data_IF_882291553424
#
_entry.id   IF_882291553424
#
_cell.length_a   1.000
_cell.length_b   1.000
_cell.length_c   1.000
_cell.angle_alpha   90.00
_cell.angle_beta   90.00
_cell.angle_gamma   90.00
#
_symmetry.space_group_name_H-M   'P 1'
#
loop_
_entity.id
_entity.type
_entity.pdbx_description
1 polymer ?
#
# COMPACT_ATOMS: atom_id res chain seq x y z
N UNK A 1 -20.30 3.98 -12.32
CA UNK A 1 -20.09 3.51 -11.70
C UNK A 1 -18.40 3.03 -12.13
N UNK A 2 -18.13 1.66 -13.05
CA UNK A 2 -17.13 1.41 -13.62
C UNK A 2 -15.85 2.54 -14.10
N UNK A 3 -16.77 3.46 -14.92
CA UNK A 3 -15.77 5.17 -15.44
C UNK A 3 -15.25 6.10 -14.27
N UNK A 4 -15.54 5.40 -12.94
CA UNK A 4 -15.45 6.46 -11.76
C UNK A 4 -14.54 5.44 -11.04
N UNK A 5 -14.35 4.21 -11.37
CA UNK A 5 -13.45 3.42 -10.74
C UNK A 5 -12.35 3.23 -11.20
N UNK A 6 -11.71 3.73 -12.97
CA UNK A 6 -11.05 3.40 -13.75
C UNK A 6 -10.65 4.68 -13.34
N UNK A 7 -11.08 5.87 -13.22
CA UNK A 7 -10.36 7.28 -12.61
C UNK A 7 -9.64 7.02 -11.75
N UNK A 8 -9.96 6.54 -10.49
CA UNK A 8 -9.36 5.77 -9.47
C UNK A 8 -7.89 5.07 -10.00
N UNK A 9 -8.03 3.74 -10.30
CA UNK A 9 -7.57 3.27 -11.01
C UNK A 9 -6.16 3.97 -11.50
N UNK A 10 -6.64 4.33 -12.63
CA UNK A 10 -5.71 5.45 -13.82
C UNK A 10 -4.80 6.41 -12.50
N UNK A 11 -5.21 7.04 -11.41
CA UNK A 11 -4.59 7.64 -10.67
C UNK A 11 -3.36 7.26 -9.98
N UNK A 12 -4.17 5.99 -9.03
CA UNK A 12 -3.02 4.90 -8.51
C UNK A 12 -2.51 4.24 -9.41
N UNK A 13 -1.96 3.74 -10.69
CA UNK A 13 -0.90 3.27 -11.52
C UNK A 13 -0.02 4.21 -12.41
N UNK A 14 -0.50 5.80 -12.75
CA UNK A 14 0.24 6.73 -12.78
C UNK A 14 1.43 7.18 -11.76
N UNK A 15 0.87 6.79 -10.49
CA UNK A 15 1.87 7.64 -9.44
C UNK A 15 2.51 6.91 -8.44
N UNK A 16 2.91 5.67 -9.13
CA UNK A 16 3.77 4.37 -8.23
C UNK A 16 5.35 5.42 -7.81
N UNK A 17 5.76 6.79 -8.35
CA UNK A 17 7.00 7.19 -7.81
C UNK A 17 6.30 8.51 -7.20
N UNK A 18 4.85 8.34 -6.55
CA UNK A 18 4.09 9.13 -5.23
C UNK A 18 4.14 7.95 -3.58
N UNK A 19 4.82 6.89 -4.26
CA UNK A 19 4.67 6.09 -3.27
C UNK A 19 6.06 6.11 -2.24
N UNK A 20 6.28 6.65 -1.03
CA UNK A 20 7.23 6.91 0.03
C UNK A 20 8.20 5.79 -0.54
N UNK A 21 9.71 5.88 -0.60
CA UNK A 21 10.77 4.91 -0.82
C UNK A 21 10.62 3.95 0.46
N UNK A 22 10.83 4.12 1.62
CA UNK A 22 10.52 3.18 2.37
C UNK A 22 9.25 2.12 1.96
N UNK A 23 8.37 2.53 2.01
CA UNK A 23 7.10 1.58 1.46
C UNK A 23 7.31 1.05 0.84
N UNK A 24 7.56 1.58 -0.79
CA UNK A 24 8.75 0.69 -2.16
C UNK A 24 9.46 -0.71 -1.36
N UNK A 25 10.14 -0.20 -0.70
CA UNK A 25 11.73 -0.82 -0.03
C UNK A 25 10.82 -1.98 0.59
N UNK A 26 10.26 -1.64 1.75
CA UNK A 26 9.53 -2.92 2.54
C UNK A 26 8.59 -3.76 1.60
N UNK A 27 7.84 -3.36 -0.08
CA UNK A 27 7.06 -4.00 -0.17
C UNK A 27 8.23 -5.21 -1.22
N UNK A 28 9.31 -4.34 -1.79
CA UNK A 28 10.27 -5.11 -2.22
C UNK A 28 11.08 -6.47 -1.50
N UNK A 29 11.42 -6.20 -0.58
CA UNK A 29 11.68 -6.93 0.91
C UNK A 29 10.99 -7.88 1.48
N UNK A 30 9.48 -7.64 1.18
CA UNK A 30 8.53 -8.22 1.59
C UNK A 30 8.05 -9.39 0.21
N UNK A 31 8.69 -8.86 -1.11
CA UNK A 31 8.59 -10.03 -2.44
C UNK A 31 9.44 -11.16 -2.29
N UNK A 32 10.83 -10.54 -2.04
CA UNK A 32 12.28 -11.00 -2.51
C UNK A 32 12.46 -12.05 -0.75
N UNK A 33 11.88 -11.91 0.32
CA UNK A 33 11.80 -13.36 1.33
C UNK A 33 10.60 -13.71 1.02
N UNK A 34 9.56 -13.44 0.67
CA UNK A 34 8.44 -14.81 0.32
C UNK A 34 8.76 -15.60 -0.97
N UNK A 35 9.69 -14.94 -1.82
CA UNK A 35 10.05 -15.90 -2.78
C UNK A 35 10.81 -16.95 -2.27
N UNK A 36 12.26 -16.40 -1.40
CA UNK A 36 12.91 -17.52 -0.97
C UNK A 36 12.59 -17.84 0.05
N UNK A 37 11.22 -17.87 0.78
CA UNK A 37 10.97 -19.24 2.00
C UNK A 37 9.89 -19.70 1.03
N UNK A 38 9.35 -19.31 -0.58
CA UNK A 38 8.41 -20.33 -0.62
C UNK A 38 8.58 -19.94 -2.72
N UNK A 39 9.61 -21.01 -2.53
CA UNK A 39 10.14 -20.97 -3.75
C UNK A 39 9.20 -21.29 -5.11
N UNK A 40 8.30 -22.24 -4.61
CA UNK A 40 7.15 -22.58 -5.44
C UNK A 40 6.20 -21.80 -6.25
N UNK A 41 6.15 -20.71 -5.22
CA UNK A 41 5.17 -19.50 -5.10
C UNK A 41 4.90 -19.06 -6.60
N UNK A 42 4.23 -19.10 -7.43
CA UNK A 42 3.60 -18.09 -8.28
C UNK A 42 4.31 -16.75 -8.33
N UNK A 43 4.78 -16.33 -9.39
CA UNK A 43 4.57 -14.63 -8.75
C UNK A 43 3.36 -13.74 -8.85
N UNK A 44 2.54 -14.16 -9.58
CA UNK A 44 1.23 -13.70 -9.43
C UNK A 44 0.76 -13.65 -8.05
N UNK A 45 0.45 -14.95 -7.38
CA UNK A 45 0.32 -14.74 -5.95
C UNK A 45 1.45 -13.97 -4.93
N UNK A 46 2.59 -13.81 -5.17
CA UNK A 46 2.95 -13.29 -4.44
C UNK A 46 2.93 -11.70 -5.10
N UNK A 47 2.48 -11.12 -6.18
CA UNK A 47 2.21 -10.35 -6.31
C UNK A 47 0.37 -9.55 -5.81
N UNK A 48 -0.23 -10.73 -5.22
CA UNK A 48 -1.41 -10.48 -5.24
C UNK A 48 -0.95 -9.91 -3.10
N UNK A 49 0.05 -10.49 -2.64
CA UNK A 49 0.54 -9.97 -1.48
C UNK A 49 0.78 -8.67 -1.13
N UNK A 50 2.22 -8.54 -2.57
CA UNK A 50 2.19 -7.05 -2.89
C UNK A 50 1.38 -6.17 -3.03
N UNK A 51 0.00 -6.73 -3.23
CA UNK A 51 -0.95 -5.40 -3.29
C UNK A 51 -2.11 -5.37 -2.64
N UNK A 52 -1.65 -6.36 -1.50
CA UNK A 52 -2.37 -6.39 -0.16
C UNK A 52 -1.76 -5.07 1.02
N UNK A 53 -0.41 -4.98 0.55
CA UNK A 53 0.48 -3.75 1.39
C UNK A 53 -0.06 -2.72 0.72
N UNK A 54 0.21 -2.63 -0.56
CA UNK A 54 0.44 -1.10 -1.30
C UNK A 54 -0.87 -1.06 -1.42
N UNK A 55 -2.15 -2.12 -2.01
CA UNK A 55 -3.23 -1.10 -1.83
C UNK A 55 -4.17 -1.01 -0.87
N UNK A 56 -4.23 -2.77 -0.26
CA UNK A 56 -5.44 -2.72 0.76
C UNK A 56 -5.10 -2.12 1.92
N UNK A 57 -4.12 -2.32 2.46
CA UNK A 57 -3.41 -1.73 3.83
C UNK A 57 -3.26 -0.75 4.02
N UNK A 58 -2.43 -0.09 2.66
CA UNK A 58 -2.09 1.50 2.41
C UNK A 58 -2.90 2.52 1.71
N UNK A 59 -3.98 2.58 0.79
CA UNK A 59 -4.71 3.24 -0.18
C UNK A 59 -5.95 3.47 0.59
N UNK A 60 -6.40 1.58 0.33
CA UNK A 60 -7.83 1.68 0.53
C UNK A 60 -8.39 1.96 2.14
N UNK A 61 -8.42 2.16 3.26
CA UNK A 61 -8.74 2.88 4.15
C UNK A 61 -8.77 4.64 3.83
N UNK A 62 -7.47 5.22 3.12
CA UNK A 62 -7.52 6.26 2.45
C UNK A 62 -8.77 6.72 1.84
N UNK A 63 -9.31 5.85 0.95
CA UNK A 63 -9.87 6.00 -0.45
C UNK A 63 -11.48 5.91 0.34
N UNK A 64 -11.60 5.19 1.35
CA UNK A 64 -12.97 5.09 2.04
C UNK A 64 -13.42 6.21 3.11
N UNK A 65 -12.40 6.40 4.13
CA UNK A 65 -12.32 8.02 4.26
C UNK A 65 -11.33 8.89 4.37
N UNK A 66 -11.30 9.56 3.11
CA UNK A 66 -10.39 10.42 2.77
C UNK A 66 -10.42 11.79 4.19
N UNK A 67 -11.24 12.27 4.30
CA UNK A 67 -11.26 13.01 6.03
C UNK A 67 -10.10 12.39 7.08
N UNK A 68 -10.29 11.41 7.28
CA UNK A 68 -9.55 10.40 8.58
C UNK A 68 -8.33 10.09 8.27
N UNK A 69 -8.35 10.32 6.90
CA UNK A 69 -6.85 10.01 6.49
C UNK A 69 -5.85 11.48 5.81
N UNK A 70 -6.44 12.46 6.20
CA UNK A 70 -5.81 13.82 5.79
C UNK A 70 -5.78 13.90 3.98
N UNK A 71 -6.57 13.39 3.38
CA UNK A 71 -6.67 13.46 2.03
C UNK A 71 -7.27 14.55 1.48
N UNK A 72 -8.15 14.94 2.21
CA UNK A 72 -9.26 16.46 1.93
C UNK A 72 -9.57 16.66 3.45
N UNK A 73 -9.43 18.27 3.05
CA UNK A 73 -9.46 19.18 4.00
C UNK A 73 -11.15 19.41 3.87
N UNK A 74 -11.66 18.98 4.87
CA UNK A 74 -13.31 19.58 5.08
C UNK A 74 -13.07 20.66 6.21
N UNK A 75 -14.28 21.67 6.08
CA UNK A 75 -14.34 22.75 6.54
C UNK A 75 -14.41 22.31 7.97
N UNK A 76 -14.25 23.27 9.34
CA UNK A 76 -14.51 23.06 10.73
C UNK A 76 -16.18 22.44 10.99
N UNK A 77 -16.17 20.88 11.51
CA UNK A 77 -17.36 20.60 11.62
C UNK A 77 -18.13 19.79 10.65
N UNK A 78 -17.59 19.53 9.28
CA UNK A 78 -17.70 18.80 7.69
C UNK A 78 -17.44 17.64 8.29
N UNK A 79 -18.52 16.68 7.72
CA UNK A 79 -18.24 15.66 7.37
C UNK A 79 -18.42 14.48 6.07
N UNK A 80 -17.73 13.80 5.70
CA UNK A 80 -18.44 13.21 4.58
C UNK A 80 -20.12 12.46 5.06
N UNK A 81 -21.19 13.01 4.11
CA UNK A 81 -22.37 12.30 4.08
C UNK A 81 -22.52 11.15 3.76
N UNK A 82 -23.51 10.40 4.14
CA UNK A 82 -23.75 8.98 3.95
C UNK A 82 -23.65 8.58 2.40
N UNK A 83 -23.91 9.25 1.65
CA UNK A 83 -24.20 9.09 0.04
C UNK A 83 -22.65 8.76 -0.51
N UNK A 84 -21.91 10.24 0.09
CA UNK A 84 -20.46 9.82 -0.53
C UNK A 84 -19.67 8.81 0.22
N UNK A 85 -19.92 8.63 1.44
CA UNK A 85 -19.23 7.43 1.86
C UNK A 85 -19.33 5.86 1.36
N UNK A 86 -20.70 6.33 1.31
CA UNK A 86 -21.38 4.54 -0.02
C UNK A 86 -21.07 4.49 -0.92
N UNK A 87 -20.61 5.85 -1.98
CA UNK A 87 -19.71 5.74 -3.21
C UNK A 87 -18.43 5.16 -3.21
N UNK A 88 -17.67 6.02 -1.78
CA UNK A 88 -16.30 5.85 -1.66
C UNK A 88 -15.58 4.43 -1.45
N UNK A 89 -16.99 3.66 -0.62
CA UNK A 89 -16.72 2.50 -0.05
C UNK A 89 -17.27 1.55 -1.30
N UNK A 90 -17.82 1.72 -2.39
CA UNK A 90 -18.18 0.86 -3.39
C UNK A 90 -17.31 0.87 -4.43
N UNK A 91 -16.71 1.81 -4.62
CA UNK A 91 -15.20 2.16 -5.47
C UNK A 91 -14.16 1.35 -4.66
N UNK A 92 -13.75 1.44 -3.56
CA UNK A 92 -12.87 1.05 -2.92
C UNK A 92 -13.39 -0.71 -2.95
N UNK A 93 -14.37 -1.26 -2.89
CA UNK A 93 -14.57 -2.58 -2.87
C UNK A 93 -14.26 -2.97 -3.98
N UNK A 94 -14.76 -2.24 -5.38
CA UNK A 94 -14.65 -2.81 -7.09
C UNK A 94 -12.92 -2.69 -7.19
N UNK A 95 -12.07 -1.87 -6.43
CA UNK A 95 -10.82 -1.71 -6.21
C UNK A 95 -9.76 -2.65 -5.68
N UNK A 96 -10.48 -3.04 -4.45
CA UNK A 96 -9.87 -4.09 -3.78
C UNK A 96 -10.22 -5.41 -4.46
N UNK A 97 -11.42 -6.00 -4.80
CA UNK A 97 -11.64 -7.28 -5.94
C UNK A 97 -10.35 -6.74 -7.32
N UNK A 98 -10.18 -5.83 -8.37
CA UNK A 98 -9.37 -5.86 -8.65
C UNK A 98 -7.89 -5.92 -8.65
N UNK A 99 -7.41 -5.93 -7.24
CA UNK A 99 -5.98 -5.97 -7.04
C UNK A 99 -5.89 -7.15 -6.42
N UNK A 100 -6.89 -7.96 -6.02
CA UNK A 100 -7.12 -8.97 -5.68
C UNK A 100 -7.21 -10.57 -6.29
N UNK A 101 -7.66 -9.72 -7.68
CA UNK A 101 -8.17 -10.78 -9.04
C UNK A 101 -9.21 -11.51 -8.77
N UNK A 102 -10.30 -11.07 -7.53
CA UNK A 102 -11.27 -11.60 -6.78
C UNK A 102 -12.70 -11.34 -8.22
N UNK A 103 -13.21 -12.24 -8.46
CA UNK A 103 -14.34 -12.03 -9.27
C UNK A 103 -15.71 -12.47 -8.47
N UNK A 104 -16.52 -11.44 -8.97
CA UNK A 104 -17.98 -11.81 -8.14
C UNK A 104 -19.00 -13.23 -8.75
N UNK A 105 -18.74 -14.03 -7.79
CA UNK A 105 -20.02 -15.40 -7.78
C UNK A 105 -21.41 -15.33 -7.27
N UNK A 106 -21.37 -16.60 -7.97
CA UNK A 106 -23.22 -16.95 -6.98
C UNK A 106 -24.20 -16.15 -7.71
N UNK A 107 -25.26 -15.87 -6.88
CA UNK A 107 -26.45 -15.12 -7.44
C UNK A 107 -26.61 -13.98 -7.93
N UNK A 108 -24.99 -13.15 -8.43
CA UNK A 108 -24.41 -12.34 -9.37
C UNK A 108 -24.16 -12.14 -10.50
N UNK A 109 -24.66 -13.15 -11.48
CA UNK A 109 -24.60 -13.28 -12.57
C UNK A 109 -24.60 -12.24 -13.85
N UNK A 110 -25.22 -11.19 -13.17
CA UNK A 110 -25.23 -9.90 -14.06
C UNK A 110 -24.33 -8.82 -13.86
N UNK A 111 -23.51 -9.08 -12.57
CA UNK A 111 -22.15 -8.69 -12.77
C UNK A 111 -21.28 -9.65 -13.76
N UNK A 112 -21.53 -10.37 -14.68
CA UNK A 112 -20.26 -10.45 -15.29
C UNK A 112 -19.56 -9.80 -16.35
N UNK A 113 -20.35 -8.72 -16.59
CA UNK A 113 -19.74 -7.94 -17.37
C UNK A 113 -18.42 -6.80 -16.51
N UNK A 114 -19.07 -6.72 -15.35
CA UNK A 114 -17.84 -6.56 -13.89
C UNK A 114 -16.30 -7.16 -14.14
N UNK A 115 -17.07 -8.69 -14.01
CA UNK A 115 -15.69 -9.52 -14.24
C UNK A 115 -14.63 -9.41 -15.22
N UNK A 116 -15.08 -9.07 -16.22
CA UNK A 116 -14.29 -8.69 -17.38
C UNK A 116 -13.58 -7.36 -17.18
N UNK A 117 -13.89 -6.53 -16.40
CA UNK A 117 -13.68 -4.80 -16.19
C UNK A 117 -12.32 -5.46 -14.96
N UNK A 118 -12.68 -6.37 -14.00
CA UNK A 118 -11.97 -6.76 -13.16
C UNK A 118 -10.76 -7.29 -13.59
N UNK A 119 -10.72 -8.45 -14.68
CA UNK A 119 -9.33 -8.98 -15.17
C UNK A 119 -8.65 -8.23 -16.05
N UNK A 120 -9.48 -7.37 -16.71
CA UNK A 120 -7.99 -6.29 -17.06
C UNK A 120 -7.82 -5.42 -16.21
N UNK A 121 -8.30 -4.93 -15.47
CA UNK A 121 -8.20 -4.18 -14.09
C UNK A 121 -6.80 -4.39 -13.30
N UNK A 122 -7.12 -5.82 -12.99
CA UNK A 122 -5.68 -6.96 -12.41
C UNK A 122 -4.87 -6.90 -12.85
N UNK A 123 -4.69 -6.64 -14.52
CA UNK A 123 -3.26 -6.46 -15.43
C UNK A 123 -2.50 -5.27 -14.86
N UNK A 124 -3.39 -4.17 -14.98
CA UNK A 124 -2.62 -3.04 -14.53
C UNK A 124 -2.08 -2.73 -13.00
N UNK A 125 -3.11 -3.60 -12.20
CA UNK A 125 -2.44 -3.90 -10.87
C UNK A 125 -1.43 -4.58 -10.99
N UNK A 126 -1.14 -5.59 -11.32
CA UNK A 126 -0.58 -6.54 -11.27
C UNK A 126 1.26 -6.03 -11.86
N UNK A 127 1.12 -5.05 -13.12
CA UNK A 127 2.41 -4.46 -13.34
C UNK A 127 2.59 -3.25 -12.62
N UNK A 128 1.83 -2.69 -11.68
CA UNK A 128 1.80 -1.70 -11.06
C UNK A 128 2.49 -1.90 -9.70
N UNK A 129 2.36 -3.16 -9.08
CA UNK A 129 2.57 -3.82 -8.02
C UNK A 129 4.18 -4.74 -8.54
N UNK A 130 4.24 -4.92 -9.65
CA UNK A 130 5.70 -5.06 -9.96
C UNK A 130 6.57 -3.76 -10.09
N UNK A 131 6.64 -2.78 -10.78
CA UNK A 131 6.98 -1.83 -10.97
C UNK A 131 7.14 -0.95 -9.10
N UNK A 132 6.36 -1.11 -8.25
CA UNK A 132 6.43 -0.73 -7.29
C UNK A 132 7.37 -0.90 -6.55
N UNK A 133 7.81 -2.33 -6.60
CA UNK A 133 9.16 -3.25 -5.72
C UNK A 133 10.31 -2.95 -6.76
N UNK A 134 10.31 -2.12 -7.45
CA UNK A 134 11.74 -1.90 -8.17
C UNK A 134 11.91 -0.41 -7.77
N UNK A 135 12.71 -0.66 -7.00
CA UNK A 135 13.97 0.08 -6.20
C UNK A 135 15.13 0.20 -5.77
N UNK A 136 15.83 1.06 -5.59
CA UNK A 136 17.48 1.14 -5.26
C UNK A 136 17.73 0.41 -3.86
N UNK A 137 18.51 -0.53 -3.83
CA UNK A 137 19.04 -0.65 -2.28
C UNK A 137 19.22 0.61 -1.58
N UNK A 138 19.20 0.35 -0.45
CA UNK A 138 19.60 1.19 0.77
C UNK A 138 20.79 1.86 1.03
N UNK A 139 21.67 1.32 0.62
CA UNK A 139 23.27 1.92 0.30
C UNK A 139 23.09 3.05 -0.62
N UNK A 140 22.74 2.74 -1.92
CA UNK A 140 22.14 3.28 -3.43
C UNK A 140 21.56 4.83 -2.98
N UNK A 141 20.25 4.25 -2.20
CA UNK A 141 19.15 5.28 -2.26
C UNK A 141 19.92 6.66 -1.25
N UNK A 142 20.43 6.32 -0.12
CA UNK A 142 21.21 6.72 0.85
C UNK A 142 22.18 7.59 0.57
N UNK A 143 23.41 7.30 -0.57
CA UNK A 143 24.37 7.27 -0.46
C UNK A 143 25.66 7.07 0.80
N UNK A 144 25.27 5.70 1.26
CA UNK A 144 25.76 5.56 1.96
C UNK A 144 26.79 4.12 1.94
N UNK A 145 28.23 4.69 2.40
CA UNK A 145 29.39 3.42 1.80
C UNK A 145 29.85 3.29 4.14
N UNK A 146 30.79 2.50 3.59
CA UNK A 146 31.61 2.15 4.84
C UNK A 146 31.63 3.07 5.64
N UNK A 147 32.31 4.06 5.11
CA UNK A 147 33.06 5.25 5.62
C UNK A 147 32.17 6.21 6.13
N UNK A 148 30.51 6.26 5.77
CA UNK A 148 29.62 7.28 6.14
C UNK A 148 29.69 7.49 7.32
N UNK A 149 29.74 6.81 8.33
CA UNK A 149 29.66 6.86 9.88
C UNK A 149 30.50 7.53 10.35
N UNK A 150 31.99 7.38 9.25
CA UNK A 150 33.57 7.70 9.63
C UNK A 150 33.41 9.23 9.87
N UNK A 151 32.49 9.81 8.97
CA UNK A 151 32.58 11.11 8.19
C UNK A 151 31.15 12.32 8.83
N UNK A 152 30.62 11.24 9.70
CA UNK A 152 29.23 11.82 10.74
C UNK A 152 29.63 12.60 12.00
N UNK A 153 29.92 13.83 11.54
CA UNK A 153 30.43 14.70 12.79
C UNK A 153 29.34 14.96 14.28
N UNK A 154 28.22 14.42 13.57
CA UNK A 154 26.90 15.20 14.57
C UNK A 154 26.78 13.96 15.53
N UNK A 155 27.36 13.75 16.92
CA UNK A 155 26.67 13.41 17.41
C UNK A 155 25.01 13.07 17.83
N UNK A 156 24.64 11.64 17.32
CA UNK A 156 23.21 11.26 16.98
C UNK A 156 22.54 11.55 18.39
N UNK A 157 21.26 11.89 18.18
CA UNK A 157 20.90 12.75 19.92
C UNK A 157 19.16 12.05 19.42
N UNK A 158 18.83 10.96 20.16
CA UNK A 158 17.39 10.42 20.61
C UNK A 158 16.76 11.33 21.10
N UNK A 159 15.67 11.70 20.38
CA UNK A 159 14.64 12.17 21.20
C UNK A 159 13.43 11.29 21.99
N UNK A 160 13.18 10.85 23.13
CA UNK A 160 13.26 9.86 23.75
C UNK A 160 11.88 10.42 25.01
N UNK A 161 10.78 10.24 25.27
CA UNK A 161 10.05 10.48 26.52
C UNK A 161 10.55 9.43 27.47
N UNK A 162 10.19 10.10 28.87
CA UNK A 162 10.08 9.27 30.04
C UNK A 162 9.00 8.22 29.55
N UNK A 163 8.20 7.87 29.60
CA UNK A 163 7.44 6.72 29.33
C UNK A 163 8.06 5.79 28.29
N UNK A 164 8.44 6.28 27.08
CA UNK A 164 8.58 5.25 25.68
C UNK A 164 10.09 4.68 26.52
N UNK A 165 10.84 6.21 27.45
CA UNK A 165 12.20 4.80 27.79
C UNK A 165 11.91 3.73 28.70
N UNK A 166 10.70 4.20 29.75
CA UNK A 166 10.28 2.88 30.37
C UNK A 166 9.38 1.70 29.66
N UNK A 167 9.03 1.92 28.59
CA UNK A 167 8.44 1.12 28.18
C UNK A 167 9.27 -0.04 27.04
N UNK A 168 10.31 0.63 26.33
CA UNK A 168 11.39 -0.21 25.60
C UNK A 168 12.60 -1.03 26.67
N UNK A 169 12.79 -0.20 27.82
CA UNK A 169 13.28 -0.64 28.72
C UNK A 169 12.24 -2.18 29.71
N UNK A 170 11.19 -2.17 29.72
CA UNK A 170 9.93 -3.28 29.93
C UNK A 170 10.05 -4.24 28.88
N UNK A 171 10.29 -3.85 27.85
CA UNK A 171 10.25 -4.76 26.77
C UNK A 171 11.72 -5.61 26.79
N UNK A 172 12.58 -4.40 26.62
CA UNK A 172 14.22 -5.87 27.09
C UNK A 172 14.39 -6.19 28.10
N UNK A 173 13.66 -5.85 29.55
CA UNK A 173 14.02 -6.99 30.57
C UNK A 173 13.41 -7.87 31.14
N UNK A 174 12.00 -7.55 30.29
CA UNK A 174 11.04 -8.71 30.33
C UNK A 174 11.16 -10.50 29.61
N UNK A 175 11.51 -11.17 30.14
CA UNK A 175 11.87 -12.91 29.65
C UNK A 175 10.44 -13.41 28.91
#
# INVERSE_FOLDING_TARGET
MRAVTDKFLSAIISSVDKIPYGMRFIAKVLKDSLHEKFPDAGEDELLKIIGNLLYYRYMNPATVAPDAFDIIDLSAGGQLTTDQRRNLGSIAKMLQHAASNKMFLGDNAHLSIINEYLSQSYQKFRRFFQTACDVPELQDKFNVDEYSDLVTLTKPVIYISIGEIINTHTVSVSP
#
